data_IF_595636146891
#
_entry.id   IF_595636146891
#
_cell.length_a   1.000
_cell.length_b   1.000
_cell.length_c   1.000
_cell.angle_alpha   90.00
_cell.angle_beta   90.00
_cell.angle_gamma   90.00
#
_symmetry.space_group_name_H-M   'P 1'
#
loop_
_entity.id
_entity.type
_entity.pdbx_description
1 polymer ?
#
# COMPACT_ATOMS: atom_id res chain seq x y z
N UNK A 1 19.28 11.92 -12.42
CA UNK A 1 17.80 11.32 -11.96
C UNK A 1 16.93 12.60 -11.10
N UNK A 2 15.80 13.20 -11.63
CA UNK A 2 15.47 14.54 -10.51
C UNK A 2 14.17 13.67 -9.65
N UNK A 3 14.28 14.27 -8.44
CA UNK A 3 13.53 13.59 -7.50
C UNK A 3 11.86 13.56 -7.89
N UNK A 4 11.38 13.79 -9.04
CA UNK A 4 10.09 14.17 -9.58
C UNK A 4 9.45 12.67 -9.57
N UNK A 5 10.53 11.44 -10.41
CA UNK A 5 9.95 10.45 -10.25
C UNK A 5 9.75 9.36 -9.67
N UNK A 6 10.12 10.12 -8.71
CA UNK A 6 9.89 9.27 -6.85
C UNK A 6 8.54 9.72 -5.99
N UNK A 7 8.00 10.56 -6.59
CA UNK A 7 6.61 11.12 -6.10
C UNK A 7 5.83 10.04 -6.07
N UNK A 8 5.41 9.46 -7.02
CA UNK A 8 4.34 8.42 -6.59
C UNK A 8 4.79 7.21 -5.57
N UNK A 9 5.94 6.57 -5.25
CA UNK A 9 6.06 6.02 -4.76
C UNK A 9 6.64 6.41 -2.86
N UNK A 10 6.81 7.52 -3.07
CA UNK A 10 6.66 8.04 -1.48
C UNK A 10 5.81 8.68 -1.03
N UNK A 11 4.61 9.22 -1.80
CA UNK A 11 3.84 10.20 -1.66
C UNK A 11 2.63 9.56 -2.67
N UNK A 12 2.18 8.66 -2.54
CA UNK A 12 1.10 7.98 -3.40
C UNK A 12 -0.47 8.46 -2.94
N UNK A 13 -1.08 8.80 -3.91
CA UNK A 13 -2.36 9.93 -3.66
C UNK A 13 -3.47 8.09 -3.33
N UNK A 14 -2.97 6.68 -3.89
CA UNK A 14 -3.79 5.87 -3.85
C UNK A 14 -3.18 4.51 -3.95
N UNK A 15 -3.26 3.16 -3.41
CA UNK A 15 -2.49 2.03 -3.55
C UNK A 15 -3.37 0.74 -3.69
N UNK A 16 -2.83 0.34 -4.66
CA UNK A 16 -3.71 -1.19 -4.89
C UNK A 16 -2.52 -2.44 -4.50
N UNK A 17 -3.37 -3.26 -4.27
CA UNK A 17 -2.31 -4.72 -3.14
C UNK A 17 -3.18 -5.41 -3.91
N UNK A 18 -2.06 -5.92 -5.07
CA UNK A 18 -2.43 -6.83 -6.13
C UNK A 18 -1.83 -8.44 -4.89
N UNK A 19 -3.08 -9.08 -4.79
CA UNK A 19 -3.31 -10.45 -4.04
C UNK A 19 -3.14 -10.13 -2.14
N UNK A 20 -3.94 -8.89 -2.00
CA UNK A 20 -4.68 -8.72 -0.87
C UNK A 20 -5.51 -10.39 -0.16
N UNK A 21 -5.02 -10.55 1.13
CA UNK A 21 -5.62 -12.04 1.02
C UNK A 21 -6.13 -11.63 2.49
N UNK A 22 -7.33 -12.32 3.46
CA UNK A 22 -7.45 -12.40 4.71
C UNK A 22 -6.84 -13.44 5.48
N UNK A 23 -5.86 -14.66 4.67
CA UNK A 23 -5.34 -15.39 5.49
C UNK A 23 -3.48 -14.78 6.09
N UNK A 24 -3.48 -14.98 7.61
CA UNK A 24 -3.04 -14.10 8.09
C UNK A 24 -1.29 -14.55 7.36
N UNK A 25 -0.73 -15.89 7.18
CA UNK A 25 0.49 -16.08 6.71
C UNK A 25 0.72 -15.52 5.10
N UNK A 26 -0.39 -15.08 4.45
CA UNK A 26 0.00 -14.46 3.17
C UNK A 26 0.47 -13.08 3.20
N UNK A 27 1.50 -12.26 2.56
CA UNK A 27 1.94 -11.40 2.13
C UNK A 27 0.99 -9.88 2.17
N UNK A 28 -0.28 -10.21 1.28
CA UNK A 28 -1.37 -9.63 0.61
C UNK A 28 -2.03 -9.42 1.98
N UNK A 29 -2.13 -9.71 3.14
CA UNK A 29 -2.68 -9.85 4.23
C UNK A 29 -1.69 -8.99 4.92
N UNK A 30 -0.60 -9.07 5.56
CA UNK A 30 0.53 -7.84 6.04
C UNK A 30 0.34 -6.93 5.48
N UNK A 31 0.48 -6.87 3.93
CA UNK A 31 0.29 -5.82 3.31
C UNK A 31 -0.51 -4.79 3.88
N UNK A 32 -2.21 -5.27 3.74
CA UNK A 32 -3.10 -4.50 4.36
C UNK A 32 -3.08 -4.51 5.54
N UNK A 33 -2.67 -5.27 6.45
CA UNK A 33 -2.69 -4.99 7.76
C UNK A 33 -2.09 -3.66 8.02
N UNK A 34 -0.65 -3.63 7.37
CA UNK A 34 0.30 -2.55 7.84
C UNK A 34 -0.18 -0.88 7.05
N UNK A 35 -0.28 -1.41 5.51
CA UNK A 35 -1.47 -0.08 5.68
C UNK A 35 -2.77 0.94 6.55
N UNK A 36 -3.63 0.33 6.34
CA UNK A 36 -3.90 0.52 7.24
C UNK A 36 -3.95 0.84 8.76
N UNK A 37 -3.31 -0.07 9.66
CA UNK A 37 -2.44 0.66 10.94
C UNK A 37 -1.58 1.74 10.75
N UNK A 38 -0.87 1.74 9.87
CA UNK A 38 0.08 2.64 9.51
C UNK A 38 -1.08 4.12 9.19
N UNK A 39 -1.97 4.36 8.96
CA UNK A 39 -2.68 5.45 8.97
C UNK A 39 -2.61 6.01 7.51
N UNK A 40 -2.56 5.20 6.41
CA UNK A 40 -2.38 6.00 5.05
C UNK A 40 -3.61 6.33 4.85
N UNK A 41 -3.85 7.99 4.59
CA UNK A 41 -5.13 8.42 4.50
C UNK A 41 -5.51 8.65 3.05
N UNK A 42 -5.02 8.09 2.05
CA UNK A 42 -5.69 7.52 0.21
C UNK A 42 -6.35 6.04 0.66
N UNK A 43 -7.05 5.89 -0.68
CA UNK A 43 -7.64 4.56 -0.79
C UNK A 43 -6.76 3.64 -1.06
N UNK A 44 -7.13 2.56 -0.38
CA UNK A 44 -6.70 1.23 -0.78
C UNK A 44 -7.35 0.49 -1.09
N UNK A 45 -6.92 -0.31 -2.39
CA UNK A 45 -7.54 -1.33 -2.71
C UNK A 45 -7.05 -2.67 -2.90
N UNK A 46 -7.68 -3.67 -2.15
CA UNK A 46 -7.58 -4.93 -2.54
C UNK A 46 -7.46 -5.92 -3.71
#
# INVERSE_FOLDING_TARGET
>A
MSQRGLEALLRPKSIAVIGASMKPNRAGYLMMRNLLAGGFNGPVLP
#
